data_IF_267487238878
#
_entry.id   IF_267487238878
#
_cell.length_a   1.000
_cell.length_b   1.000
_cell.length_c   1.000
_cell.angle_alpha   90.00
_cell.angle_beta   90.00
_cell.angle_gamma   90.00
#
_symmetry.space_group_name_H-M   'P 1'
#
loop_
_entity.id
_entity.type
_entity.pdbx_description
1 polymer ?
#
# COMPACT_ATOMS: atom_id res chain seq x y z
N UNK A 1 -11.61 12.10 -13.66
CA UNK A 1 -11.47 10.75 -13.89
C UNK A 1 -9.84 10.84 -14.71
N UNK A 2 -9.17 9.75 -14.37
CA UNK A 2 -7.47 10.11 -14.82
C UNK A 2 -7.02 9.55 -16.05
N UNK A 3 -7.98 7.97 -15.84
CA UNK A 3 -8.14 7.53 -17.09
C UNK A 3 -9.53 6.69 -17.78
N UNK A 4 -9.74 6.81 -18.87
CA UNK A 4 -10.66 6.24 -19.25
C UNK A 4 -10.42 4.85 -19.67
N UNK A 5 -11.53 3.90 -19.30
CA UNK A 5 -10.97 2.46 -19.86
C UNK A 5 -11.51 2.25 -20.80
N UNK A 6 -10.72 0.86 -21.09
CA UNK A 6 -11.24 0.56 -22.73
C UNK A 6 -11.27 -0.94 -22.59
N UNK A 7 -12.50 -1.27 -23.46
CA UNK A 7 -12.70 -2.57 -23.25
C UNK A 7 -11.08 -3.41 -24.14
N UNK A 8 -10.73 -4.73 -23.69
CA UNK A 8 -10.00 -5.47 -23.92
C UNK A 8 -10.96 -6.27 -25.24
N UNK A 9 -10.28 -7.65 -26.11
CA UNK A 9 -11.10 -8.12 -27.38
C UNK A 9 -9.78 -9.31 -27.22
N UNK A 10 -10.73 -10.56 -27.81
CA UNK A 10 -10.09 -11.80 -27.45
C UNK A 10 -10.87 -12.34 -29.00
N UNK A 11 -10.10 -13.21 -29.63
CA UNK A 11 -10.65 -14.18 -30.61
C UNK A 11 -10.77 -15.37 -30.43
N UNK A 12 -11.87 -15.95 -30.85
CA UNK A 12 -11.85 -17.59 -30.19
C UNK A 12 -11.94 -17.79 -31.59
N UNK A 13 -11.25 -19.20 -32.21
CA UNK A 13 -12.14 -19.95 -33.20
C UNK A 13 -12.81 -21.40 -32.76
N UNK A 14 -13.45 -21.81 -33.46
CA UNK A 14 -14.14 -22.90 -33.23
C UNK A 14 -14.17 -23.64 -34.59
N UNK A 15 -14.11 -25.05 -34.29
CA UNK A 15 -14.35 -26.12 -35.15
C UNK A 15 -15.94 -26.46 -34.89
N UNK A 16 -16.30 -26.61 -35.80
CA UNK A 16 -17.54 -27.80 -35.57
C UNK A 16 -17.62 -28.77 -36.86
N UNK A 17 -18.39 -30.04 -36.01
CA UNK A 17 -18.63 -30.96 -36.81
C UNK A 17 -19.68 -31.31 -36.93
N UNK A 18 -20.19 -31.66 -38.46
CA UNK A 18 -21.70 -31.97 -38.28
C UNK A 18 -22.09 -33.22 -39.16
N UNK A 19 -23.06 -33.63 -38.54
CA UNK A 19 -23.84 -34.95 -39.60
C UNK A 19 -25.08 -34.44 -39.34
N UNK A 20 -25.87 -34.80 -40.54
CA UNK A 20 -27.09 -34.58 -41.02
C UNK A 20 -27.64 -33.05 -40.54
N UNK A 21 -27.04 -32.26 -40.70
CA UNK A 21 -26.90 -31.18 -40.74
C UNK A 21 -26.89 -30.47 -39.23
N UNK A 22 -27.08 -31.39 -38.36
CA UNK A 22 -27.06 -31.08 -36.62
C UNK A 22 -25.57 -30.72 -35.90
N UNK A 23 -25.22 -29.94 -35.49
CA UNK A 23 -23.60 -30.17 -34.85
C UNK A 23 -23.26 -31.31 -33.66
N UNK A 24 -22.79 -32.07 -33.84
CA UNK A 24 -22.01 -33.21 -33.34
C UNK A 24 -21.13 -32.43 -32.36
N UNK A 25 -20.06 -31.43 -32.69
CA UNK A 25 -19.08 -31.45 -31.72
C UNK A 25 -18.57 -29.48 -32.59
N UNK A 26 -19.11 -29.26 -31.33
CA UNK A 26 -18.11 -27.46 -31.02
C UNK A 26 -16.86 -27.74 -30.28
N UNK A 27 -15.65 -27.27 -30.64
CA UNK A 27 -14.73 -27.48 -30.09
C UNK A 27 -13.68 -25.88 -30.47
N UNK A 28 -13.57 -25.24 -29.54
CA UNK A 28 -12.64 -24.27 -29.39
C UNK A 28 -11.20 -24.37 -29.62
N UNK A 29 -10.60 -24.58 -31.03
CA UNK A 29 -8.94 -24.65 -31.29
C UNK A 29 -8.37 -23.67 -31.62
N UNK A 30 -8.56 -22.67 -31.20
CA UNK A 30 -7.74 -21.50 -31.08
C UNK A 30 -8.52 -20.36 -30.28
N UNK A 31 -7.42 -19.76 -29.56
CA UNK A 31 -8.20 -18.43 -28.22
C UNK A 31 -6.98 -17.27 -28.59
N UNK A 32 -6.73 -15.89 -28.91
CA UNK A 32 -6.03 -14.52 -29.05
C UNK A 32 -6.31 -13.49 -28.80
N UNK A 33 -5.94 -13.24 -27.73
CA UNK A 33 -6.43 -11.77 -26.97
C UNK A 33 -5.59 -10.56 -27.90
N UNK A 34 -6.52 -10.50 -29.00
CA UNK A 34 -5.98 -9.21 -29.55
C UNK A 34 -6.07 -8.08 -29.24
N UNK A 35 -6.44 -7.68 -28.12
CA UNK A 35 -6.45 -6.24 -27.46
C UNK A 35 -6.72 -6.27 -25.84
N UNK A 36 -5.51 -5.65 -25.08
CA UNK A 36 -5.49 -6.06 -23.78
C UNK A 36 -7.13 -5.20 -23.10
N UNK A 37 -7.76 -5.66 -22.01
CA UNK A 37 -8.48 -4.07 -21.21
C UNK A 37 -7.68 -2.95 -20.71
N UNK A 38 -7.97 -1.46 -20.83
CA UNK A 38 -7.55 -0.56 -20.12
C UNK A 38 -8.55 -0.51 -19.04
N UNK A 39 -8.11 -0.41 -17.78
CA UNK A 39 -8.43 -0.20 -16.66
C UNK A 39 -8.95 1.31 -16.82
N UNK A 40 -10.35 1.48 -16.34
CA UNK A 40 -10.50 2.71 -15.80
C UNK A 40 -10.30 3.57 -14.47
N UNK A 41 -9.54 4.61 -14.22
CA UNK A 41 -8.95 5.11 -13.35
C UNK A 41 -10.29 6.24 -12.91
N UNK A 42 -11.07 6.39 -12.13
CA UNK A 42 -11.88 7.38 -11.41
C UNK A 42 -11.20 7.84 -9.56
N UNK A 43 -10.99 9.11 -9.40
CA UNK A 43 -10.98 9.56 -8.35
C UNK A 43 -12.18 9.64 -7.51
N UNK A 44 -12.52 9.26 -6.31
CA UNK A 44 -13.75 9.62 -6.12
C UNK A 44 -13.62 10.36 -4.28
N UNK A 45 -13.27 11.68 -4.49
CA UNK A 45 -13.26 12.73 -3.23
C UNK A 45 -14.05 11.82 -2.41
N UNK A 46 -13.48 11.84 -0.82
CA UNK A 46 -13.95 11.47 0.65
C UNK A 46 -14.26 12.65 0.80
N UNK A 47 -15.34 12.98 1.17
CA UNK A 47 -15.50 14.38 2.43
C UNK A 47 -15.13 13.95 3.33
N UNK A 48 -14.18 12.69 3.88
CA UNK A 48 -13.94 12.58 5.46
C UNK A 48 -12.21 12.55 5.35
N UNK A 49 -11.88 13.29 4.32
CA UNK A 49 -10.21 13.59 4.20
C UNK A 49 -9.52 14.06 4.72
N UNK A 50 -8.83 13.99 6.25
CA UNK A 50 -8.14 15.21 6.63
C UNK A 50 -6.66 15.12 6.11
N UNK A 51 -6.23 16.59 5.55
CA UNK A 51 -5.10 16.70 5.25
C UNK A 51 -4.11 16.50 6.22
N UNK A 52 -3.29 15.55 6.59
CA UNK A 52 -2.52 15.58 7.52
C UNK A 52 -1.72 16.34 7.72
N UNK A 53 -0.73 16.94 6.89
CA UNK A 53 0.66 17.48 6.62
C UNK A 53 -0.18 18.95 5.87
N UNK A 54 0.17 19.99 5.95
CA UNK A 54 -0.22 21.61 5.37
C UNK A 54 0.94 22.13 5.41
N UNK A 55 2.11 21.68 6.11
CA UNK A 55 3.15 22.06 5.94
C UNK A 55 4.29 21.90 5.37
N UNK A 56 4.64 20.73 4.60
CA UNK A 56 5.26 20.20 3.82
C UNK A 56 5.03 20.37 2.17
N UNK A 57 6.18 21.60 2.04
CA UNK A 57 6.28 22.24 0.43
C UNK A 57 6.98 21.00 -0.38
N UNK A 58 5.88 19.65 0.35
CA UNK A 58 6.18 19.24 -1.36
C UNK A 58 5.22 18.98 -2.25
N UNK A 59 5.06 19.78 -3.38
CA UNK A 59 4.03 20.09 -4.20
C UNK A 59 3.55 18.89 -4.98
N UNK A 60 3.98 17.41 -4.56
CA UNK A 60 3.37 16.18 -5.82
C UNK A 60 3.21 15.11 -4.64
N UNK A 61 3.23 14.99 -3.65
CA UNK A 61 2.23 14.33 -3.05
C UNK A 61 1.32 14.33 -1.74
N UNK A 62 0.40 14.07 -1.82
CA UNK A 62 -0.53 14.66 -0.72
C UNK A 62 -0.80 13.30 0.01
N UNK A 63 -0.46 13.44 1.70
CA UNK A 63 -1.27 12.34 2.92
C UNK A 63 -2.28 12.69 2.85
N UNK A 64 -3.30 11.53 2.98
CA UNK A 64 -4.66 11.80 2.97
C UNK A 64 -4.92 10.95 4.07
N UNK A 65 -5.08 11.55 5.75
CA UNK A 65 -5.49 10.81 6.68
C UNK A 65 -6.87 9.95 6.16
N UNK A 66 -7.16 9.07 5.97
CA UNK A 66 -8.76 8.56 5.52
C UNK A 66 -9.27 7.97 7.20
N UNK A 67 -10.29 8.52 7.27
CA UNK A 67 -11.03 7.48 8.82
C UNK A 67 -11.85 6.55 8.13
N UNK A 68 -11.40 5.25 8.28
CA UNK A 68 -11.45 4.35 8.17
C UNK A 68 -12.97 3.86 9.03
N UNK A 69 -14.13 3.57 8.49
CA UNK A 69 -15.25 3.57 9.01
C UNK A 69 -14.76 1.20 9.44
N UNK A 70 -14.25 1.21 8.19
CA UNK A 70 -14.43 0.03 8.10
C UNK A 70 -13.28 -0.89 9.26
N UNK A 71 -13.84 -1.71 9.85
CA UNK A 71 -13.40 -2.33 11.15
C UNK A 71 -12.28 -3.04 10.68
N UNK A 72 -12.35 -3.90 8.62
CA UNK A 72 -11.35 -4.76 8.51
C UNK A 72 -9.88 -4.15 8.46
N UNK A 73 -9.65 -3.13 8.45
CA UNK A 73 -8.27 -2.56 8.03
C UNK A 73 -7.34 -1.78 9.69
N UNK A 74 -8.03 -2.32 11.04
CA UNK A 74 -7.22 -2.07 11.41
C UNK A 74 -6.16 -3.33 11.86
N UNK A 75 -4.93 -2.63 11.47
CA UNK A 75 -3.75 -3.21 12.17
C UNK A 75 -3.82 -3.18 13.50
N UNK A 76 -3.72 -4.54 14.46
CA UNK A 76 -3.44 -4.79 15.97
C UNK A 76 -2.20 -4.28 16.27
N UNK A 77 -2.66 -3.59 17.55
CA UNK A 77 -2.17 -3.55 18.60
C UNK A 77 -0.76 -3.71 18.63
N UNK A 78 0.68 -2.83 18.31
CA UNK A 78 1.94 -3.28 18.59
C UNK A 78 2.57 -2.91 20.09
N UNK A 79 2.55 -3.35 20.92
CA UNK A 79 3.13 -2.34 22.16
C UNK A 79 4.61 -2.76 22.17
N UNK A 80 5.27 -1.23 21.93
CA UNK A 80 6.93 -1.30 21.70
C UNK A 80 7.48 -1.18 22.92
N UNK A 81 8.32 -2.04 23.46
CA UNK A 81 9.35 -1.69 24.86
C UNK A 81 10.21 -0.41 24.42
N UNK A 82 10.43 -0.09 25.53
CA UNK A 82 11.36 1.72 25.17
C UNK A 82 12.59 1.41 24.21
N UNK A 83 13.11 0.72 24.42
CA UNK A 83 14.43 -0.26 23.49
C UNK A 83 14.10 -0.38 22.44
N UNK A 84 13.02 -0.92 21.53
CA UNK A 84 12.31 -1.12 20.60
C UNK A 84 11.88 0.51 19.83
N UNK A 85 11.16 1.29 20.48
CA UNK A 85 10.88 2.73 20.43
C UNK A 85 11.77 3.58 20.35
N UNK A 86 13.35 3.56 21.11
CA UNK A 86 14.51 4.11 20.81
C UNK A 86 15.13 3.27 19.40
N UNK A 87 14.88 2.18 19.17
CA UNK A 87 15.55 1.67 17.77
C UNK A 87 14.66 2.52 16.48
N UNK A 88 13.43 2.14 16.26
CA UNK A 88 12.66 2.52 15.82
C UNK A 88 12.89 3.93 15.29
N UNK A 89 12.99 5.19 16.01
CA UNK A 89 12.80 6.24 15.98
C UNK A 89 14.13 6.41 15.41
N UNK A 90 15.31 6.15 15.79
CA UNK A 90 16.66 6.26 14.70
C UNK A 90 16.30 5.76 13.39
N UNK A 91 16.12 4.46 13.69
CA UNK A 91 15.95 3.93 12.13
C UNK A 91 14.88 4.74 11.16
N UNK A 92 13.71 5.12 11.37
CA UNK A 92 12.90 5.77 10.76
C UNK A 92 13.89 7.28 10.26
N UNK A 93 14.11 7.66 11.64
CA UNK A 93 14.95 8.99 11.12
C UNK A 93 16.10 8.81 10.05
N UNK A 94 16.75 7.95 9.87
CA UNK A 94 17.37 7.72 9.40
C UNK A 94 17.35 7.35 7.40
N UNK A 95 16.39 6.48 7.93
CA UNK A 95 15.95 6.24 6.73
C UNK A 95 15.14 7.12 5.67
N UNK A 96 14.60 7.95 6.12
CA UNK A 96 13.30 9.22 5.69
C UNK A 96 12.85 10.35 7.00
N UNK A 97 13.71 10.70 7.98
CA UNK A 97 13.43 11.56 8.97
C UNK A 97 13.67 13.02 8.14
N UNK A 98 13.42 13.34 7.26
CA UNK A 98 13.32 14.47 6.27
C UNK A 98 12.00 14.89 6.46
N UNK A 99 10.89 13.95 6.37
CA UNK A 99 9.72 13.92 6.03
C UNK A 99 8.81 13.20 6.67
N UNK A 100 7.68 13.78 7.69
CA UNK A 100 6.48 13.41 8.51
C UNK A 100 6.22 12.11 8.11
N UNK A 101 6.02 12.21 6.46
CA UNK A 101 4.91 11.54 5.80
C UNK A 101 5.71 10.31 5.39
N UNK A 102 7.09 10.51 5.07
CA UNK A 102 8.15 9.45 4.77
C UNK A 102 8.19 8.57 6.22
N UNK A 103 8.49 9.22 7.29
CA UNK A 103 8.65 8.90 8.65
C UNK A 103 7.49 7.78 8.91
N UNK A 104 6.11 7.90 8.59
CA UNK A 104 5.18 7.32 8.72
C UNK A 104 4.48 6.17 7.73
N UNK A 105 5.18 5.95 6.87
CA UNK A 105 5.58 4.76 5.64
C UNK A 105 6.41 3.79 6.73
N UNK A 106 7.16 4.13 6.75
CA UNK A 106 8.56 3.72 7.32
C UNK A 106 8.09 2.65 8.62
N UNK A 107 7.76 3.55 9.68
CA UNK A 107 6.97 3.29 10.62
C UNK A 107 5.77 1.99 10.30
N UNK A 108 5.77 2.55 9.39
CA UNK A 108 4.30 1.79 9.31
C UNK A 108 4.23 0.47 8.48
N UNK A 109 5.56 0.75 7.61
CA UNK A 109 5.88 -0.80 6.87
C UNK A 109 6.55 -2.17 7.98
N UNK A 110 7.24 -1.23 9.21
CA UNK A 110 7.99 -1.80 10.09
C UNK A 110 6.68 -2.37 10.88
N UNK A 111 5.67 -1.98 11.25
CA UNK A 111 4.53 -2.76 11.55
C UNK A 111 3.72 -3.64 11.07
N UNK A 112 3.77 -3.49 9.68
CA UNK A 112 3.14 -4.57 9.13
C UNK A 112 3.92 -5.66 9.10
N UNK A 113 5.26 -5.47 9.18
CA UNK A 113 6.15 -7.03 8.97
C UNK A 113 6.08 -7.46 10.18
N UNK A 114 5.72 -6.73 11.51
CA UNK A 114 5.82 -7.06 12.60
C UNK A 114 4.05 -8.19 12.68
N UNK A 115 2.98 -7.66 11.92
CA UNK A 115 2.03 -8.05 12.02
C UNK A 115 1.69 -9.43 10.84
N UNK A 116 1.96 -9.32 9.76
CA UNK A 116 2.05 -9.79 8.67
C UNK A 116 3.03 -10.65 8.96
N UNK A 117 3.82 -10.58 8.33
CA UNK A 117 5.44 -11.62 8.18
C UNK A 117 5.80 -12.55 9.06
N UNK A 118 5.17 -12.12 10.41
CA UNK A 118 5.97 -12.82 11.54
C UNK A 118 6.82 -12.72 12.30
N UNK A 119 7.29 -11.51 12.09
CA UNK A 119 8.57 -11.08 12.88
C UNK A 119 8.11 -10.75 14.17
N UNK A 120 9.28 -10.64 15.37
CA UNK A 120 9.30 -10.78 16.57
C UNK A 120 8.97 -9.54 17.56
N UNK A 121 9.88 -8.16 16.74
CA UNK A 121 10.67 -8.04 17.19
C UNK A 121 10.93 -6.59 15.99
N UNK A 122 11.19 -4.99 16.78
CA UNK A 122 11.45 -4.44 15.36
C UNK A 122 13.75 -4.66 14.82
N UNK A 123 13.74 -5.30 16.03
CA UNK A 123 15.52 -5.33 15.88
C UNK A 123 14.99 -6.77 14.51
N UNK A 124 14.57 -7.79 14.51
CA UNK A 124 14.27 -8.61 13.58
C UNK A 124 13.59 -8.16 12.33
N UNK A 125 12.30 -7.40 12.62
CA UNK A 125 12.32 -6.50 11.01
C UNK A 125 13.86 -5.79 10.47
N UNK A 126 14.37 -4.90 11.29
CA UNK A 126 15.59 -4.00 10.38
C UNK A 126 16.41 -5.07 10.18
N UNK A 127 16.82 -6.21 10.55
CA UNK A 127 17.99 -6.85 10.18
C UNK A 127 17.29 -7.54 9.34
N UNK A 128 16.22 -8.36 8.75
CA UNK A 128 15.56 -9.25 8.02
C UNK A 128 15.08 -8.17 6.53
N UNK A 129 14.68 -7.24 6.92
CA UNK A 129 14.46 -6.14 6.06
C UNK A 129 15.75 -5.73 5.46
N UNK A 130 17.08 -5.37 6.10
CA UNK A 130 17.68 -5.01 5.21
C UNK A 130 17.85 -3.16 5.57
N UNK A 131 16.67 -2.50 6.72
CA UNK A 131 16.94 -1.31 6.92
C UNK A 131 18.05 -1.05 7.32
N UNK A 132 18.96 0.20 6.88
CA UNK A 132 20.54 0.32 6.92
C UNK A 132 20.10 1.89 7.97
N UNK A 133 19.25 2.39 7.52
CA UNK A 133 19.21 3.84 8.24
C UNK A 133 19.27 3.38 10.01
N UNK A 134 20.45 4.01 9.93
CA UNK A 134 20.90 4.15 11.60
C UNK A 134 21.82 5.95 11.69
N UNK A 135 20.97 6.77 12.87
CA UNK A 135 21.37 7.73 13.10
C UNK A 135 21.10 8.05 14.72
N UNK A 136 22.70 8.86 15.45
CA UNK A 136 22.53 8.95 16.74
C UNK A 136 21.44 9.48 17.45
N UNK A 137 20.83 10.62 16.40
CA UNK A 137 19.78 11.72 16.46
C UNK A 137 18.80 10.86 16.31
N UNK A 138 17.55 11.59 16.74
CA UNK A 138 15.72 11.03 16.59
C UNK A 138 15.32 12.44 16.27
N UNK A 139 14.81 12.25 14.75
CA UNK A 139 14.13 13.52 14.61
C UNK A 139 12.61 13.53 14.75
N UNK A 140 12.29 15.04 15.08
CA UNK A 140 10.60 15.30 15.42
C UNK A 140 9.52 14.22 14.49
N UNK A 141 9.92 14.14 13.31
CA UNK A 141 9.50 13.49 12.58
C UNK A 141 9.13 12.17 12.81
N UNK A 142 10.16 11.63 12.93
CA UNK A 142 10.48 10.10 13.26
C UNK A 142 9.18 10.02 14.79
N UNK A 143 9.97 10.63 15.57
CA UNK A 143 8.79 10.68 17.24
C UNK A 143 7.42 10.13 16.97
N UNK A 144 7.08 11.43 15.95
CA UNK A 144 6.07 11.95 15.72
C UNK A 144 5.27 10.22 15.06
N UNK A 145 6.14 10.07 13.90
CA UNK A 145 5.11 8.90 13.24
C UNK A 145 5.29 7.89 13.67
N UNK A 146 5.95 7.32 14.75
CA UNK A 146 6.19 6.49 15.57
C UNK A 146 5.10 6.08 16.44
N UNK A 147 4.84 7.74 17.23
CA UNK A 147 3.37 7.67 17.71
C UNK A 147 2.33 7.37 17.54
N UNK A 148 2.29 8.26 15.91
CA UNK A 148 1.14 7.73 15.22
C UNK A 148 0.75 6.44 14.80
N UNK A 149 1.70 6.04 14.37
CA UNK A 149 1.32 4.48 13.60
C UNK A 149 0.97 3.44 14.93
N UNK A 150 1.86 3.67 16.26
CA UNK A 150 2.16 2.45 17.00
C UNK A 150 1.33 2.95 18.14
N UNK A 151 1.30 4.10 19.05
CA UNK A 151 0.36 4.35 19.78
C UNK A 151 -1.12 4.73 19.56
N UNK A 152 -0.94 5.57 18.52
CA UNK A 152 -2.46 6.23 18.03
C UNK A 152 -3.08 5.16 17.42
N UNK A 153 -2.16 4.04 16.74
CA UNK A 153 -2.84 2.84 15.89
C UNK A 153 -3.29 3.28 14.74
N UNK A 154 -2.71 4.35 14.09
CA UNK A 154 -3.25 5.19 12.87
C UNK A 154 -2.77 4.19 11.74
N UNK A 155 -3.17 4.61 10.95
CA UNK A 155 -2.45 4.04 9.30
C UNK A 155 -2.64 5.17 8.12
N UNK A 156 -1.18 5.23 7.27
CA UNK A 156 -1.23 6.01 6.64
C UNK A 156 -1.54 5.29 5.20
N UNK A 157 -2.57 5.83 4.27
CA UNK A 157 -2.86 5.11 2.60
C UNK A 157 -2.36 6.61 2.45
N UNK A 158 -1.13 6.12 1.06
CA UNK A 158 -1.25 6.72 0.08
C UNK A 158 -1.82 6.50 -1.38
N UNK A 159 -2.49 7.59 -1.47
CA UNK A 159 -3.33 7.58 -3.18
C UNK A 159 -2.43 8.08 -4.14
N UNK A 160 -1.74 7.67 -5.08
CA UNK A 160 -1.97 8.50 -5.90
C UNK A 160 -2.86 8.41 -7.15
N UNK A 161 -2.77 10.41 -7.08
CA UNK A 161 -3.54 11.19 -7.88
C UNK A 161 -2.92 10.99 -9.38
#
# INVERSE_FOLDING_TARGET
MLQKGKPGSTEYIYKDKYVNGEIISHKCIKQQVLTYPTDKIIVKGNRNMDIINKSYNNKTSYLVKTKYDNKDFKLPMVKLSDKDRDMLERIVTGEFGGSYIGSCLIAQSIKCAIVYDGYTSVSAVIKGMGYVGSTANRSQNAVNAVKYIFDDNNLVIIRFI
#
